data_IF_257292832341
#
_entry.id   IF_257292832341
#
_cell.length_a   1.000
_cell.length_b   1.000
_cell.length_c   1.000
_cell.angle_alpha   90.00
_cell.angle_beta   90.00
_cell.angle_gamma   90.00
#
_symmetry.space_group_name_H-M   'P 1'
#
loop_
_entity.id
_entity.type
_entity.pdbx_description
1 polymer ?
#
# COMPACT_ATOMS: atom_id res chain seq x y z
N UNK A 1 21.93 15.11 7.43
CA UNK A 1 21.37 13.76 6.54
C UNK A 1 19.79 14.03 6.63
N UNK A 2 18.98 14.69 6.34
CA UNK A 2 17.79 14.74 6.81
C UNK A 2 16.61 15.57 6.33
N UNK A 3 15.87 14.86 5.82
CA UNK A 3 15.06 15.76 4.22
C UNK A 3 14.22 15.57 4.03
N UNK A 4 14.03 14.01 3.65
CA UNK A 4 12.75 13.58 3.03
C UNK A 4 12.20 12.93 3.27
N UNK A 5 12.50 12.49 4.90
CA UNK A 5 11.10 11.60 5.24
C UNK A 5 9.80 12.75 6.09
N UNK A 6 9.77 13.35 6.40
CA UNK A 6 8.83 14.59 6.57
C UNK A 6 7.76 14.85 5.57
N UNK A 7 7.81 15.35 4.43
CA UNK A 7 7.55 15.75 3.00
C UNK A 7 5.81 14.96 3.14
N UNK A 8 6.15 13.81 3.29
CA UNK A 8 5.28 13.32 2.49
C UNK A 8 4.08 12.59 3.24
N UNK A 9 4.40 12.83 5.08
CA UNK A 9 3.30 13.23 5.87
C UNK A 9 2.70 14.49 5.60
N UNK A 10 3.65 15.57 5.71
CA UNK A 10 3.22 17.15 5.28
C UNK A 10 2.20 17.52 4.18
N UNK A 11 2.40 16.56 2.86
CA UNK A 11 1.45 16.62 2.12
C UNK A 11 -0.09 16.03 2.14
N UNK A 12 -0.59 15.25 3.05
CA UNK A 12 -1.64 14.55 3.47
C UNK A 12 -2.66 15.54 3.77
N UNK A 13 -2.06 16.71 4.56
CA UNK A 13 -2.89 17.72 4.84
C UNK A 13 -3.09 18.75 3.42
N UNK A 14 -2.58 18.38 2.66
CA UNK A 14 -3.03 18.84 1.12
C UNK A 14 -3.20 18.12 -0.20
N UNK A 15 -4.03 16.84 0.35
CA UNK A 15 -4.30 16.35 -0.50
C UNK A 15 -5.87 16.71 -0.83
N UNK A 16 -6.50 17.21 -2.39
CA UNK A 16 -7.33 17.79 -2.97
C UNK A 16 -8.93 16.95 -2.22
N UNK A 17 -8.71 15.42 -2.84
CA UNK A 17 -9.97 14.58 -2.08
C UNK A 17 -10.27 14.92 -0.45
N UNK A 18 -8.86 15.09 0.47
CA UNK A 18 -9.01 15.26 1.39
C UNK A 18 -10.10 16.31 2.24
N UNK A 19 -9.38 17.81 1.35
CA UNK A 19 -10.19 18.94 1.46
C UNK A 19 -11.29 18.61 1.22
N UNK A 20 -12.06 18.35 -0.14
CA UNK A 20 -13.36 17.99 -0.68
C UNK A 20 -14.21 16.98 0.24
N UNK A 21 -14.12 16.11 0.48
CA UNK A 21 -14.89 15.18 1.81
C UNK A 21 -14.69 16.41 3.34
N UNK A 22 -13.61 16.93 3.71
CA UNK A 22 -13.54 17.67 4.82
C UNK A 22 -14.92 18.62 5.02
N UNK A 23 -14.86 19.32 3.39
CA UNK A 23 -15.66 20.64 2.87
C UNK A 23 -17.11 20.27 3.39
N UNK A 24 -17.30 18.65 2.61
CA UNK A 24 -18.62 18.78 2.44
C UNK A 24 -19.30 17.84 4.22
N UNK A 25 -18.55 17.08 4.38
CA UNK A 25 -19.22 16.70 6.03
C UNK A 25 -19.62 17.91 6.87
N UNK A 26 -18.08 18.79 6.62
CA UNK A 26 -18.19 20.54 7.44
C UNK A 26 -19.64 20.61 7.15
N UNK A 27 -20.04 20.96 5.76
CA UNK A 27 -21.51 21.50 5.63
C UNK A 27 -22.49 20.41 6.15
N UNK A 28 -22.01 19.73 5.92
CA UNK A 28 -23.37 18.60 6.50
C UNK A 28 -23.77 18.96 8.01
N UNK A 29 -22.27 19.00 8.74
CA UNK A 29 -22.51 19.14 10.31
C UNK A 29 -23.35 20.66 10.04
N UNK A 30 -22.81 21.84 9.59
CA UNK A 30 -23.71 22.82 9.81
C UNK A 30 -24.80 22.82 9.38
N UNK A 31 -25.31 22.25 8.32
CA UNK A 31 -26.66 22.74 7.57
C UNK A 31 -27.59 21.13 7.65
N UNK A 32 -26.94 20.34 7.74
CA UNK A 32 -27.69 19.01 7.82
C UNK A 32 -27.71 18.21 9.19
N UNK A 33 -27.58 18.58 10.43
CA UNK A 33 -27.94 17.61 11.76
C UNK A 33 -26.94 16.08 12.10
N UNK A 34 -25.92 16.24 10.67
CA UNK A 34 -24.72 15.80 10.79
C UNK A 34 -24.01 15.21 11.44
N UNK A 35 -23.57 14.46 11.98
CA UNK A 35 -22.52 14.24 12.92
C UNK A 35 -21.39 13.21 12.63
N UNK A 36 -20.84 13.46 11.54
CA UNK A 36 -20.13 12.54 10.77
C UNK A 36 -18.77 13.38 10.76
N UNK A 37 -17.25 12.74 10.95
CA UNK A 37 -16.31 13.83 10.58
C UNK A 37 -15.61 12.99 9.83
N UNK A 38 -14.82 13.99 9.41
CA UNK A 38 -13.79 13.48 8.51
C UNK A 38 -12.69 12.79 8.99
N UNK A 39 -12.46 11.59 8.46
CA UNK A 39 -11.35 10.55 8.73
C UNK A 39 -10.28 10.74 8.21
N UNK A 40 -9.20 11.05 8.78
CA UNK A 40 -7.99 11.29 8.66
C UNK A 40 -6.59 10.29 8.43
N UNK A 41 -7.59 9.03 9.04
CA UNK A 41 -6.47 7.81 9.38
C UNK A 41 -6.54 7.15 7.72
N UNK A 42 -5.84 6.21 7.67
CA UNK A 42 -5.56 5.81 6.29
C UNK A 42 -5.73 6.17 5.12
N UNK A 43 -5.52 7.09 4.65
CA UNK A 43 -5.69 8.57 3.80
C UNK A 43 -4.64 7.55 2.73
N UNK A 44 -5.30 7.52 1.19
CA UNK A 44 -4.13 6.73 0.33
C UNK A 44 -3.65 8.18 -0.08
N UNK A 45 -2.50 7.69 -0.44
CA UNK A 45 -1.29 8.62 -1.38
C UNK A 45 -1.25 7.78 -2.53
N UNK A 46 -0.45 9.02 -3.60
CA UNK A 46 0.25 8.73 -5.01
C UNK A 46 1.47 9.57 -4.89
N UNK A 47 2.97 8.91 -5.70
CA UNK A 47 3.68 9.76 -5.68
C UNK A 47 3.77 9.15 -7.66
N UNK A 48 3.52 10.27 -8.48
CA UNK A 48 3.48 9.95 -9.61
C UNK A 48 4.72 10.70 -10.34
N UNK A 49 6.35 9.62 -9.85
CA UNK A 49 7.23 9.48 -10.13
C UNK A 49 7.21 8.82 -11.47
N UNK A 50 8.40 8.78 -12.49
CA UNK A 50 8.63 7.89 -13.87
C UNK A 50 8.39 6.34 -13.25
N UNK A 51 8.48 5.68 -11.92
CA UNK A 51 7.87 4.78 -11.35
C UNK A 51 7.17 5.34 -10.31
N UNK A 52 5.79 5.26 -10.56
CA UNK A 52 4.94 5.69 -9.51
C UNK A 52 4.81 4.98 -8.31
N UNK A 53 4.39 5.65 -7.38
CA UNK A 53 4.67 5.16 -5.75
C UNK A 53 3.39 5.15 -4.81
N UNK A 54 2.72 4.52 -4.76
CA UNK A 54 1.38 4.47 -4.17
C UNK A 54 1.56 3.96 -2.32
N UNK A 55 0.97 4.44 -1.72
CA UNK A 55 1.16 4.21 -0.37
C UNK A 55 -0.09 4.44 0.59
N UNK A 56 -0.87 3.32 1.67
CA UNK A 56 -1.76 3.63 2.41
C UNK A 56 -1.79 3.04 3.58
N UNK A 57 -2.04 3.91 4.95
CA UNK A 57 -1.10 3.36 6.24
C UNK A 57 0.16 4.17 6.86
N UNK A 58 0.28 2.81 7.48
CA UNK A 58 1.73 3.37 8.30
C UNK A 58 3.05 2.61 7.12
N UNK A 59 3.81 3.57 7.44
CA UNK A 59 5.53 3.10 6.97
C UNK A 59 6.15 1.92 8.35
N UNK A 60 6.72 1.35 7.42
CA UNK A 60 7.72 0.20 8.37
C UNK A 60 7.84 0.79 9.62
N UNK A 61 8.54 1.66 9.63
CA UNK A 61 9.48 2.17 10.34
C UNK A 61 8.84 3.07 12.07
N UNK A 62 7.50 3.41 11.27
CA UNK A 62 6.40 4.03 12.09
C UNK A 62 5.31 2.80 12.50
N UNK A 63 5.23 1.51 12.16
CA UNK A 63 4.42 0.75 12.51
C UNK A 63 5.65 -0.19 13.68
N UNK A 64 6.92 0.08 13.14
CA UNK A 64 7.90 -0.53 14.30
C UNK A 64 7.66 0.17 15.39
N UNK A 65 8.23 1.51 15.21
CA UNK A 65 8.05 2.86 16.52
C UNK A 65 6.77 2.96 17.31
N UNK A 66 5.26 2.15 16.29
CA UNK A 66 3.97 2.40 17.21
C UNK A 66 3.84 1.24 17.59
N UNK A 67 4.12 0.33 17.28
CA UNK A 67 3.52 -1.62 17.76
C UNK A 67 4.77 -2.10 18.37
N UNK A 68 5.96 -1.73 18.08
CA UNK A 68 7.73 -2.44 18.44
C UNK A 68 7.57 -3.29 17.13
N UNK A 69 9.22 -3.49 17.02
CA UNK A 69 9.48 -4.41 16.20
C UNK A 69 9.11 -5.68 16.07
N UNK A 70 9.12 -6.37 17.53
CA UNK A 70 8.80 -8.03 17.37
C UNK A 70 7.40 -8.24 17.38
N UNK A 71 6.68 -7.15 17.08
CA UNK A 71 4.87 -7.22 16.33
C UNK A 71 4.46 -6.73 15.36
N UNK A 72 5.47 -6.70 14.27
CA UNK A 72 5.33 -6.48 13.30
C UNK A 72 6.08 -7.12 12.12
N UNK A 73 4.79 -8.03 11.17
CA UNK A 73 5.92 -8.76 10.08
C UNK A 73 5.64 -7.87 8.90
N UNK A 74 6.29 -8.34 7.83
CA UNK A 74 6.90 -7.89 6.57
C UNK A 74 6.49 -8.63 5.61
N UNK A 75 5.98 -8.64 4.80
CA UNK A 75 5.73 -9.48 3.34
C UNK A 75 5.84 -8.38 2.29
N UNK A 76 6.71 -8.79 1.12
CA UNK A 76 7.32 -8.20 0.36
C UNK A 76 7.39 -9.04 -0.84
N UNK A 77 7.83 -8.88 -2.05
CA UNK A 77 8.24 -9.15 -3.51
C UNK A 77 8.16 -8.38 -4.26
N UNK A 78 9.30 -8.16 -5.28
CA UNK A 78 9.51 -7.61 -6.83
C UNK A 78 8.84 -8.53 -8.06
N UNK A 79 8.26 -7.68 -8.27
CA UNK A 79 7.55 -8.34 -9.65
C UNK A 79 7.60 -7.26 -10.76
N UNK A 80 7.04 -8.38 -12.40
CA UNK A 80 7.78 -7.25 -13.39
C UNK A 80 6.26 -7.65 -13.94
N UNK A 81 6.34 -6.38 -14.57
CA UNK A 81 4.62 -6.09 -15.11
C UNK A 81 5.34 -6.64 -16.94
N UNK A 82 3.88 -7.85 -16.80
CA UNK A 82 3.77 -8.27 -18.09
C UNK A 82 4.63 -7.43 -19.57
N UNK A 83 3.12 -6.38 -19.50
CA UNK A 83 3.48 -5.08 -20.53
C UNK A 83 5.50 -4.79 -20.65
N UNK A 84 5.64 -5.26 -19.97
CA UNK A 84 7.44 -4.80 -20.33
C UNK A 84 8.39 -5.40 -20.38
N UNK A 85 8.11 -6.84 -20.45
CA UNK A 85 8.11 -8.10 -20.87
C UNK A 85 8.72 -7.92 -22.68
N UNK A 86 7.64 -7.86 -23.35
CA UNK A 86 7.61 -7.37 -24.77
C UNK A 86 9.22 -6.22 -24.99
N UNK A 87 8.80 -5.16 -24.98
CA UNK A 87 9.84 -4.15 -24.97
C UNK A 87 11.49 -4.37 -24.34
N UNK A 88 11.90 -5.83 -23.77
CA UNK A 88 12.49 -6.04 -22.55
C UNK A 88 13.17 -4.88 -21.76
N UNK A 89 12.34 -4.02 -21.29
CA UNK A 89 12.24 -2.88 -20.18
C UNK A 89 13.06 -3.70 -19.07
N UNK A 90 13.91 -3.02 -18.13
CA UNK A 90 14.21 -3.06 -17.01
C UNK A 90 13.70 -4.48 -15.95
N UNK A 91 13.79 -5.64 -15.94
CA UNK A 91 13.17 -6.31 -14.50
C UNK A 91 13.53 -6.32 -13.25
N UNK A 92 12.69 -6.43 -12.50
CA UNK A 92 12.94 -6.16 -10.70
C UNK A 92 13.17 -4.82 -10.42
N UNK A 93 12.16 -4.04 -10.97
CA UNK A 93 12.51 -2.21 -10.86
C UNK A 93 10.46 -2.47 -9.76
N UNK A 94 9.65 -3.14 -9.79
CA UNK A 94 8.23 -2.91 -9.17
C UNK A 94 8.53 -4.02 -7.81
N UNK A 95 7.46 -3.03 -6.95
CA UNK A 95 8.18 -3.58 -5.67
C UNK A 95 6.78 -2.97 -4.81
N UNK A 96 6.35 -4.84 -4.13
CA UNK A 96 5.21 -4.32 -3.67
C UNK A 96 5.56 -5.23 -2.09
N UNK A 97 4.65 -3.77 -0.78
CA UNK A 97 5.20 -4.65 0.16
C UNK A 97 3.91 -4.14 1.34
N UNK A 98 3.06 -4.99 2.25
CA UNK A 98 2.73 -4.55 3.33
C UNK A 98 3.17 -4.97 4.17
N UNK A 99 2.84 -4.46 5.31
CA UNK A 99 3.51 -4.19 7.05
C UNK A 99 2.23 -5.22 7.52
N UNK A 100 2.03 -5.88 8.13
CA UNK A 100 0.94 -6.73 9.29
C UNK A 100 1.48 -6.17 10.76
N UNK A 101 0.32 -5.96 11.74
CA UNK A 101 1.04 -6.01 13.59
C UNK A 101 0.37 -7.69 13.85
N UNK A 102 1.13 -8.33 13.98
CA UNK A 102 1.44 -9.60 14.37
C UNK A 102 -0.31 -10.01 16.04
N UNK A 103 0.23 -8.95 16.71
CA UNK A 103 -0.72 -8.50 17.88
C UNK A 103 -2.29 -8.72 17.71
N UNK A 104 -2.48 -8.13 16.39
CA UNK A 104 -3.57 -8.31 16.17
C UNK A 104 -4.28 -8.93 14.59
N UNK A 105 -4.31 -10.31 15.13
CA UNK A 105 -4.69 -10.92 13.53
C UNK A 105 -3.97 -11.01 12.42
N UNK A 106 -2.43 -10.39 12.70
CA UNK A 106 -1.74 -9.72 10.90
C UNK A 106 -2.73 -8.63 10.36
N UNK A 107 -3.20 -7.66 10.81
CA UNK A 107 -3.83 -7.17 10.16
C UNK A 107 -2.78 -6.36 9.91
N UNK A 108 -3.24 -5.94 8.03
CA UNK A 108 -2.53 -4.63 7.56
C UNK A 108 -2.69 -3.10 7.67
N UNK A 109 -1.16 -2.95 8.49
CA UNK A 109 -0.97 -1.65 9.13
C UNK A 109 -0.69 -0.57 8.03
N UNK A 110 0.08 -1.07 7.13
CA UNK A 110 0.98 -0.40 5.99
C UNK A 110 0.54 -1.19 4.55
N UNK A 111 -0.01 -0.50 3.80
CA UNK A 111 0.57 -0.96 2.00
C UNK A 111 1.37 -0.06 1.35
N UNK A 112 2.31 -0.77 0.30
CA UNK A 112 3.25 -0.08 -0.45
C UNK A 112 3.53 -0.20 -1.85
N UNK A 113 3.23 0.22 -3.13
CA UNK A 113 3.38 -0.33 -4.38
C UNK A 113 4.37 0.54 -5.00
N UNK A 114 5.32 -0.35 -5.47
CA UNK A 114 6.09 0.65 -6.41
C UNK A 114 6.02 0.24 -7.71
N UNK A 115 5.21 0.77 -9.27
CA UNK A 115 4.91 0.14 -10.24
C UNK A 115 3.81 1.00 -11.07
N UNK A 116 3.62 0.40 -12.39
CA UNK A 116 2.62 1.31 -13.01
C UNK A 116 1.58 1.33 -12.59
N UNK A 117 0.25 2.24 -12.83
CA UNK A 117 -0.63 2.51 -12.23
C UNK A 117 -1.00 2.52 -10.39
N UNK A 118 -0.07 2.72 -9.66
CA UNK A 118 0.17 2.47 -8.47
C UNK A 118 -1.05 3.62 -7.62
N UNK A 119 -1.16 4.41 -8.61
CA UNK A 119 -2.39 5.03 -7.79
C UNK A 119 -3.87 4.14 -7.89
N UNK A 120 -3.82 3.58 -9.26
CA UNK A 120 -5.29 2.30 -9.06
C UNK A 120 -5.30 1.77 -8.28
N UNK A 121 -3.78 0.57 -8.21
CA UNK A 121 -3.98 -0.69 -7.25
C UNK A 121 -4.28 0.40 -5.90
N UNK A 122 -3.43 1.17 -5.36
CA UNK A 122 -3.38 1.36 -3.96
C UNK A 122 -4.92 2.15 -3.66
N UNK A 123 -6.00 2.50 -4.77
CA UNK A 123 -7.27 2.78 -4.10
C UNK A 123 -7.97 2.09 -3.90
N UNK A 124 -7.85 0.67 -4.43
CA UNK A 124 -8.70 -0.54 -3.55
C UNK A 124 -8.39 -1.16 -2.39
N UNK A 125 -6.76 -1.30 -2.18
CA UNK A 125 -6.56 -2.05 -1.23
C UNK A 125 -6.64 -0.54 0.16
N UNK A 126 -6.66 0.42 0.10
CA UNK A 126 -7.05 1.86 0.84
C UNK A 126 -8.53 1.61 1.17
N UNK A 127 -9.23 1.42 0.44
CA UNK A 127 -10.76 0.96 0.90
C UNK A 127 -10.70 -0.67 1.83
N UNK A 128 -10.00 -1.64 1.58
CA UNK A 128 -10.13 -2.79 2.20
C UNK A 128 -9.15 -2.70 3.59
N UNK A 129 -7.92 -1.85 3.32
CA UNK A 129 -7.50 -1.28 4.83
C UNK A 129 -8.29 -0.37 5.75
N UNK A 130 -9.62 0.17 5.06
CA UNK A 130 -10.48 0.74 5.96
C UNK A 130 -11.57 -0.09 6.86
N UNK A 131 -11.56 -1.23 6.06
CA UNK A 131 -12.29 -2.51 6.42
C UNK A 131 -11.52 -3.31 7.14
N UNK A 132 -10.26 -3.14 7.60
CA UNK A 132 -9.74 -3.87 8.20
C UNK A 132 -8.70 -5.02 7.96
N UNK A 133 -8.80 -5.04 6.99
CA UNK A 133 -7.56 -6.00 5.70
C UNK A 133 -6.98 -6.84 6.93
N UNK A 134 -6.87 -8.15 6.81
CA UNK A 134 -5.81 -9.26 7.79
C UNK A 134 -5.05 -9.48 6.77
N UNK A 135 -3.82 -10.41 6.52
CA UNK A 135 -2.86 -11.00 6.01
C UNK A 135 -3.49 -12.42 5.30
N UNK A 136 -4.01 -12.86 6.45
CA UNK A 136 -5.68 -14.09 5.75
C UNK A 136 -6.68 -13.85 5.07
N UNK A 137 -7.21 -12.90 5.23
CA UNK A 137 -8.05 -12.38 3.68
C UNK A 137 -7.73 -11.96 2.66
N UNK A 138 -6.42 -10.94 3.10
CA UNK A 138 -5.56 -11.20 1.68
C UNK A 138 -4.96 -11.93 0.78
N UNK A 139 -4.77 -13.10 1.42
CA UNK A 139 -4.31 -14.56 1.00
C UNK A 139 -5.67 -15.39 0.92
N UNK A 140 -6.20 -15.20 1.24
CA UNK A 140 -7.45 -16.26 0.81
C UNK A 140 -8.53 -15.58 -0.28
N UNK A 141 -7.74 -14.04 -0.84
CA UNK A 141 -8.48 -13.38 -2.27
C UNK A 141 -7.87 -13.57 -3.36
N UNK A 142 -8.62 -14.28 -4.15
CA UNK A 142 -7.88 -15.08 -5.49
C UNK A 142 -7.43 -13.82 -6.36
N UNK A 143 -6.21 -13.76 -6.95
CA UNK A 143 -5.18 -12.65 -7.54
C UNK A 143 -6.71 -12.45 -9.18
N UNK A 144 -6.28 -11.38 -9.99
CA UNK A 144 -6.68 -11.42 -11.05
C UNK A 144 -4.98 -11.71 -12.33
N UNK A 145 -5.09 -12.23 -12.91
CA UNK A 145 -3.94 -12.76 -13.57
C UNK A 145 -3.95 -12.43 -15.24
N UNK A 146 -3.36 -12.00 -16.05
CA UNK A 146 -2.15 -11.21 -15.32
C UNK A 146 -2.11 -9.74 -14.97
N UNK A 147 -2.31 -8.99 -14.04
CA UNK A 147 -2.21 -7.70 -13.14
C UNK A 147 -1.01 -7.38 -12.34
N UNK A 148 -0.53 -6.40 -12.47
CA UNK A 148 0.50 -5.79 -11.10
C UNK A 148 0.11 -5.82 -9.71
N UNK A 149 -1.39 -5.82 -10.03
CA UNK A 149 -2.10 -6.06 -8.60
C UNK A 149 -2.55 -7.47 -7.98
N UNK A 150 -2.03 -8.52 -8.77
CA UNK A 150 -2.14 -9.62 -8.24
C UNK A 150 -1.19 -10.14 -6.77
N UNK A 151 -1.25 -9.09 -5.69
CA UNK A 151 -0.26 -8.77 -4.91
C UNK A 151 -0.51 -10.01 -3.76
N UNK A 152 -1.88 -10.59 -3.97
CA UNK A 152 -2.21 -11.59 -2.74
C UNK A 152 -1.48 -12.90 -2.27
N UNK A 153 -0.28 -12.86 -2.85
CA UNK A 153 0.75 -13.72 -2.32
C UNK A 153 1.96 -13.49 -2.28
N UNK A 154 2.74 -12.40 -1.41
CA UNK A 154 3.43 -11.99 -0.88
C UNK A 154 4.00 -12.30 0.16
N UNK A 155 5.52 -13.17 0.03
CA UNK A 155 6.10 -14.14 0.62
C UNK A 155 6.55 -12.98 2.05
N UNK A 156 6.86 -14.47 3.42
CA UNK A 156 7.67 -13.14 4.59
C UNK A 156 9.04 -12.70 3.62
N UNK A 157 9.51 -11.83 4.76
CA UNK A 157 10.60 -11.23 4.56
C UNK A 157 11.55 -12.24 5.28
N UNK A 158 12.20 -12.70 4.33
CA UNK A 158 13.27 -13.52 4.78
C UNK A 158 13.43 -14.53 4.01
N UNK A 159 11.96 -15.46 3.66
CA UNK A 159 11.45 -16.52 2.93
C UNK A 159 12.16 -17.51 1.40
N UNK A 160 12.76 -16.18 1.38
CA UNK A 160 13.83 -16.14 -0.44
C UNK A 160 14.72 -16.97 0.21
N UNK A 161 15.22 -17.82 -0.11
CA UNK A 161 16.99 -17.69 -0.45
C UNK A 161 17.30 -16.51 -1.81
N UNK A 162 18.45 -16.41 -1.41
CA UNK A 162 18.87 -15.21 -3.04
C UNK A 162 18.69 -16.04 -3.58
N UNK A 163 17.85 -16.35 -4.52
CA UNK A 163 17.71 -16.46 -6.05
C UNK A 163 17.75 -15.11 -6.90
N UNK A 164 18.64 -14.12 -7.32
CA UNK A 164 19.14 -13.47 -8.26
C UNK A 164 17.53 -13.52 -9.17
N UNK A 165 16.73 -12.47 -8.93
CA UNK A 165 15.82 -11.94 -10.04
C UNK A 165 15.69 -12.52 -10.80
N UNK A 166 14.94 -13.93 -10.78
CA UNK A 166 14.22 -14.98 -11.35
C UNK A 166 12.70 -15.26 -11.37
N UNK A 167 11.73 -14.39 -12.32
CA UNK A 167 10.70 -14.87 -13.34
C UNK A 167 9.31 -15.42 -12.15
N UNK A 168 8.73 -14.46 -12.06
CA UNK A 168 7.01 -15.03 -11.88
C UNK A 168 6.67 -15.52 -13.97
N UNK A 169 7.43 -15.12 -14.16
CA UNK A 169 7.12 -15.17 -15.54
C UNK A 169 6.68 -16.66 -16.25
N UNK A 170 7.19 -17.46 -15.49
CA UNK A 170 6.92 -19.19 -15.79
C UNK A 170 6.34 -20.13 -14.99
N UNK A 171 7.02 -19.62 -13.37
CA UNK A 171 6.56 -20.61 -12.60
C UNK A 171 4.98 -20.75 -11.92
N UNK A 172 3.97 -20.97 -12.35
CA UNK A 172 2.65 -21.87 -12.72
C UNK A 172 2.86 -22.95 -13.05
#
# INVERSE_FOLDING_TARGET
SLGGKGILFSLLNKLTPVAIQAGRLLAQRLYGGSTVKCDYENVPTTVFTPLEYGACGLSEEKAVEKFGEENIEIYHSYFWPLEWTIPSRDNNKCYAKIVCNIKDNERVVGFHILGPNAGEVTQGFAAALKCGLTKDQLDSTIGIHPVCAEVGHLPLMGQHPLTHGANLGLCS
#
